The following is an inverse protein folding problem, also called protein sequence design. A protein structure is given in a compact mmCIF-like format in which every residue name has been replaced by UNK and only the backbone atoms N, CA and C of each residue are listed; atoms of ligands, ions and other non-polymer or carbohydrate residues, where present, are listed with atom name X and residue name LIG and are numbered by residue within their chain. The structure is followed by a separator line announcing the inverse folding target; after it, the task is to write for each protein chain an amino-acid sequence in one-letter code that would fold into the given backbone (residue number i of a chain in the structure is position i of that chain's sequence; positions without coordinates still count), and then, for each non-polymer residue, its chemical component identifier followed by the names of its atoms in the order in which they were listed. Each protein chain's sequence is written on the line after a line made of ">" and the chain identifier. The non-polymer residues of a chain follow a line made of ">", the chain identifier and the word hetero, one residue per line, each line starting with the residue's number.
data_IF_203427497516
#
_entry.id   IF_203427497516
#
_cell.length_a   1.000
_cell.length_b   1.000
_cell.length_c   1.000
_cell.angle_alpha   90.00
_cell.angle_beta   90.00
_cell.angle_gamma   90.00
#
_symmetry.space_group_name_H-M   'P 1'
#
loop_
_entity.id
_entity.type
_entity.pdbx_description
1 polymer ?
#
# COMPACT_ATOMS: atom_id res chain seq x y z
N UNK A 1 35.59 40.86 31.34
CA UNK A 1 34.20 40.61 31.43
C UNK A 1 33.42 39.13 31.14
N UNK A 2 33.33 37.94 31.57
CA UNK A 2 32.78 36.53 30.75
C UNK A 2 31.38 37.45 30.91
N UNK A 3 30.57 37.27 29.65
CA UNK A 3 29.11 37.73 29.90
C UNK A 3 28.92 35.89 29.86
N UNK A 4 27.80 36.84 31.13
CA UNK A 4 26.86 35.56 31.70
C UNK A 4 26.54 34.43 30.35
N UNK A 5 26.41 33.51 30.23
CA UNK A 5 26.32 32.72 29.02
C UNK A 5 24.87 31.86 29.64
N UNK A 6 24.03 31.75 29.05
CA UNK A 6 22.49 31.28 29.54
C UNK A 6 22.43 29.88 28.80
N UNK A 7 23.67 28.95 28.96
CA UNK A 7 23.31 27.59 28.29
C UNK A 7 22.12 26.75 28.25
N UNK A 8 21.23 27.09 28.55
CA UNK A 8 20.05 26.42 29.13
C UNK A 8 19.50 26.96 27.64
N UNK A 9 19.11 28.44 27.35
CA UNK A 9 18.58 29.07 26.71
C UNK A 9 19.66 28.87 25.42
N UNK A 10 20.18 28.67 25.23
CA UNK A 10 21.15 28.40 23.85
C UNK A 10 20.72 27.12 23.65
N UNK A 11 20.39 26.36 24.46
CA UNK A 11 20.08 24.62 24.21
C UNK A 11 18.72 24.90 23.68
N UNK A 12 17.88 25.50 24.25
CA UNK A 12 16.33 25.87 23.66
C UNK A 12 16.31 26.30 22.40
N UNK A 13 16.75 27.72 22.65
CA UNK A 13 17.12 28.06 20.93
C UNK A 13 17.52 26.79 19.64
N UNK A 14 18.83 26.04 20.04
CA UNK A 14 19.45 25.35 19.34
C UNK A 14 18.44 24.11 18.94
N UNK A 15 17.28 24.03 19.95
CA UNK A 15 16.57 22.88 19.52
C UNK A 15 15.15 23.61 18.70
N UNK A 16 14.88 24.48 18.84
CA UNK A 16 13.72 25.17 17.96
C UNK A 16 14.78 24.95 16.80
N UNK A 17 15.54 25.59 16.38
CA UNK A 17 16.30 25.58 14.94
C UNK A 17 16.08 23.96 14.23
N UNK A 18 16.46 22.71 15.73
CA UNK A 18 15.79 21.35 14.50
C UNK A 18 14.53 21.21 14.53
N UNK A 19 13.62 21.92 15.21
CA UNK A 19 12.50 21.72 14.20
C UNK A 19 11.58 22.92 13.76
N UNK A 20 12.73 23.89 13.50
CA UNK A 20 12.26 24.56 11.73
C UNK A 20 11.50 24.04 11.08
N UNK A 21 10.31 23.88 10.60
CA UNK A 21 9.59 23.14 9.57
C UNK A 21 10.20 24.40 8.06
N UNK A 22 11.58 24.69 7.76
CA UNK A 22 12.15 25.31 6.67
C UNK A 22 12.39 23.91 6.09
N UNK A 23 11.93 24.17 4.31
CA UNK A 23 12.50 22.99 3.33
C UNK A 23 13.69 23.64 2.23
N UNK A 24 14.07 24.72 3.05
CA UNK A 24 15.58 25.68 2.60
C UNK A 24 16.61 24.90 3.19
N UNK A 25 18.17 24.34 2.83
CA UNK A 25 19.20 24.58 3.43
C UNK A 25 19.82 25.61 4.21
N UNK A 26 19.47 26.93 3.57
CA UNK A 26 19.68 27.77 3.73
C UNK A 26 18.71 29.08 4.35
N UNK A 27 19.38 29.45 5.97
CA UNK A 27 18.24 29.85 6.99
C UNK A 27 18.42 31.50 6.95
N UNK A 28 17.49 32.04 6.36
CA UNK A 28 18.05 33.69 6.33
C UNK A 28 17.56 33.58 8.08
N UNK A 29 19.00 35.06 8.82
CA UNK A 29 18.94 35.79 10.03
C UNK A 29 17.83 35.82 10.45
N UNK A 30 16.74 36.68 9.60
CA UNK A 30 15.77 37.13 10.17
C UNK A 30 14.80 36.48 10.56
N UNK A 31 14.63 34.86 10.31
CA UNK A 31 13.92 33.79 10.63
C UNK A 31 14.75 33.36 12.09
N UNK A 32 15.52 33.94 12.05
CA UNK A 32 16.64 32.98 13.77
C UNK A 32 16.45 33.99 14.41
N UNK A 33 15.93 35.17 14.16
CA UNK A 33 16.03 36.57 15.27
C UNK A 33 14.62 35.95 15.86
N UNK A 34 13.82 35.91 14.83
CA UNK A 34 12.52 35.43 15.57
C UNK A 34 12.44 34.17 16.84
N UNK A 35 12.77 33.18 16.12
CA UNK A 35 13.06 32.45 17.13
C UNK A 35 13.80 32.36 18.49
N UNK A 36 15.35 33.36 18.38
CA UNK A 36 15.70 34.17 19.62
C UNK A 36 15.24 34.63 20.11
N UNK A 37 14.37 36.06 19.82
CA UNK A 37 13.59 36.79 20.37
C UNK A 37 12.73 35.94 21.39
N UNK A 38 11.67 34.67 21.15
CA UNK A 38 10.81 34.51 21.34
C UNK A 38 11.60 33.28 22.99
N UNK A 39 12.41 32.96 22.79
CA UNK A 39 13.26 32.07 23.66
C UNK A 39 13.89 33.09 24.96
N UNK A 40 14.42 34.47 24.23
CA UNK A 40 14.87 35.70 25.42
C UNK A 40 13.97 36.07 25.57
N UNK A 41 12.31 36.69 25.39
CA UNK A 41 11.24 36.88 25.39
C UNK A 41 11.88 38.12 27.15
N UNK A 42 11.55 37.05 27.92
CA UNK A 42 11.76 37.54 29.23
C UNK A 42 12.98 38.37 30.05
N UNK A 43 13.93 38.71 29.05
CA UNK A 43 14.86 39.18 29.45
C UNK A 43 15.67 40.28 28.17
N UNK A 44 15.01 41.84 29.37
CA UNK A 44 14.60 43.23 27.84
C UNK A 44 15.87 43.28 27.66
N UNK A 45 16.12 43.45 26.46
CA UNK A 45 17.14 43.95 25.55
C UNK A 45 18.04 42.95 24.64
N UNK A 46 18.11 41.83 25.84
CA UNK A 46 18.95 40.59 25.17
C UNK A 46 18.10 40.45 23.58
N UNK A 47 17.39 39.94 23.43
CA UNK A 47 16.53 40.12 22.18
C UNK A 47 17.08 41.23 20.58
N UNK A 48 17.44 42.04 21.49
CA UNK A 48 18.48 43.48 20.25
C UNK A 48 19.59 43.21 20.53
N UNK A 49 20.18 42.40 21.07
CA UNK A 49 22.10 42.38 21.29
C UNK A 49 22.58 41.25 20.37
N UNK A 50 23.23 41.67 19.25
CA UNK A 50 23.83 41.47 18.17
C UNK A 50 24.81 40.02 19.01
N UNK A 51 25.61 40.06 19.64
CA UNK A 51 26.94 39.63 20.82
C UNK A 51 26.05 38.49 21.59
N UNK A 52 24.91 38.18 21.63
CA UNK A 52 24.30 37.18 22.43
C UNK A 52 23.62 36.18 21.40
N UNK A 53 22.81 36.56 20.05
CA UNK A 53 23.00 36.22 18.81
C UNK A 53 23.64 35.50 18.33
N UNK A 54 24.83 36.21 18.22
CA UNK A 54 25.56 35.49 17.50
C UNK A 54 27.06 34.36 18.27
N UNK A 55 26.49 34.66 19.92
CA UNK A 55 26.96 33.70 20.66
C UNK A 55 25.99 31.92 20.63
N UNK A 56 24.53 32.73 20.34
CA UNK A 56 23.65 31.82 20.38
C UNK A 56 24.06 30.49 18.65
N UNK A 57 23.94 31.58 18.21
CA UNK A 57 24.43 30.85 16.74
C UNK A 57 25.88 29.99 16.84
N UNK A 58 26.72 30.09 17.30
CA UNK A 58 28.02 29.31 17.56
C UNK A 58 27.84 28.28 18.43
N UNK A 59 26.93 28.53 19.47
CA UNK A 59 26.44 27.30 20.00
C UNK A 59 25.86 26.21 18.87
N UNK A 60 24.73 26.92 18.24
CA UNK A 60 24.33 25.66 17.51
C UNK A 60 25.42 24.82 16.08
N UNK A 61 26.22 26.36 16.42
CA UNK A 61 27.41 25.78 14.97
C UNK A 61 27.99 24.62 15.47
N UNK A 62 28.49 24.57 17.31
CA UNK A 62 29.01 23.59 17.89
C UNK A 62 28.23 22.29 18.21
N UNK A 63 27.11 22.27 18.12
CA UNK A 63 26.09 21.20 18.20
C UNK A 63 26.07 20.75 16.87
N UNK A 64 26.39 20.86 15.49
CA UNK A 64 26.41 20.52 14.01
C UNK A 64 25.47 20.17 13.98
N UNK A 65 24.00 21.84 14.12
CA UNK A 65 23.11 21.96 13.27
C UNK A 65 23.17 22.64 12.67
N UNK A 66 24.13 23.89 12.73
CA UNK A 66 24.09 24.66 11.56
C UNK A 66 25.43 24.66 11.33
N UNK A 67 25.96 25.34 10.09
CA UNK A 67 27.09 25.89 9.63
C UNK A 67 27.20 27.02 9.32
N UNK A 68 28.26 28.08 9.27
CA UNK A 68 28.65 29.45 9.07
C UNK A 68 28.93 29.51 7.32
N UNK A 69 28.57 30.05 6.56
CA UNK A 69 29.09 30.78 5.47
C UNK A 69 30.51 31.25 5.83
N UNK A 70 31.31 31.00 5.11
CA UNK A 70 33.11 31.00 4.95
C UNK A 70 33.18 32.29 4.99
N UNK A 71 34.25 32.54 5.81
CA UNK A 71 34.57 34.31 7.09
C UNK A 71 34.60 34.63 5.60
N UNK A 72 35.74 34.88 4.89
CA UNK A 72 36.03 35.52 3.38
C UNK A 72 34.92 35.76 2.82
N UNK A 73 33.96 35.08 2.98
CA UNK A 73 32.46 35.68 1.98
C UNK A 73 32.40 37.11 2.18
N UNK A 74 32.54 37.73 1.08
CA UNK A 74 32.83 39.69 1.50
C UNK A 74 30.79 40.03 1.61
N UNK A 75 30.13 38.98 0.82
CA UNK A 75 28.90 39.69 0.62
C UNK A 75 27.80 38.77 1.82
N UNK A 76 28.06 37.60 2.58
CA UNK A 76 27.52 36.45 3.18
C UNK A 76 27.86 37.36 4.36
N UNK A 77 28.40 37.91 5.34
CA UNK A 77 28.39 39.15 6.55
C UNK A 77 27.64 40.00 6.57
N UNK A 78 27.13 40.35 7.70
CA UNK A 78 26.50 41.73 7.80
C UNK A 78 27.67 42.36 8.25
N UNK A 79 28.51 43.25 7.86
CA UNK A 79 29.54 44.00 8.59
C UNK A 79 29.13 45.28 9.01
N UNK A 80 27.89 46.05 9.10
CA UNK A 80 27.43 47.12 9.42
C UNK A 80 27.63 47.21 10.86
N UNK A 81 27.30 46.57 11.64
CA UNK A 81 27.21 46.64 13.36
C UNK A 81 28.11 45.37 14.09
N UNK A 82 28.55 45.75 14.75
CA UNK A 82 29.26 45.42 15.84
C UNK A 82 28.51 44.02 16.76
N UNK A 83 28.76 43.27 16.73
CA UNK A 83 30.08 42.15 16.07
C UNK A 83 29.05 41.78 15.01
N UNK A 84 29.83 41.79 13.94
CA UNK A 84 29.52 41.39 12.58
C UNK A 84 28.44 39.86 12.40
N UNK A 85 27.28 39.82 11.44
CA UNK A 85 26.35 38.78 11.26
C UNK A 85 26.54 37.79 10.68
N UNK A 86 25.93 36.73 10.23
CA UNK A 86 25.99 35.92 9.16
C UNK A 86 24.71 36.70 8.37
N UNK A 87 24.70 36.54 6.65
CA UNK A 87 23.29 37.14 6.40
C UNK A 87 22.26 35.66 6.18
N UNK A 88 23.35 34.74 6.56
CA UNK A 88 22.28 33.45 6.86
C UNK A 88 23.02 32.02 7.21
N UNK A 89 22.91 31.19 7.67
CA UNK A 89 23.27 30.01 7.93
C UNK A 89 22.99 28.46 7.55
N UNK A 90 23.63 27.90 6.99
CA UNK A 90 23.02 26.66 6.15
C UNK A 90 22.97 25.41 7.48
N UNK A 91 21.75 24.68 6.81
CA UNK A 91 21.71 23.85 8.16
C UNK A 91 22.34 22.32 7.85
N UNK A 92 22.80 21.91 8.57
CA UNK A 92 23.25 20.68 8.65
C UNK A 92 22.07 19.88 8.77
N UNK A 93 21.74 18.66 6.94
CA UNK A 93 21.02 17.58 7.48
C UNK A 93 21.82 16.49 7.51
N UNK A 94 20.86 15.49 8.53
CA UNK A 94 21.58 14.52 8.71
C UNK A 94 21.70 13.32 7.67
N UNK A 95 22.30 12.54 7.23
CA UNK A 95 21.80 11.92 6.23
C UNK A 95 20.46 10.83 6.14
N UNK A 96 19.71 11.06 5.57
CA UNK A 96 18.77 10.08 5.59
C UNK A 96 19.24 8.69 5.31
N UNK A 97 19.29 7.75 6.18
CA UNK A 97 19.22 6.72 6.33
C UNK A 97 19.22 5.94 4.87
N UNK A 98 19.96 5.09 4.68
CA UNK A 98 20.07 4.10 2.76
C UNK A 98 18.53 3.64 3.03
N UNK A 99 18.24 3.49 1.90
CA UNK A 99 16.40 2.99 1.51
C UNK A 99 17.07 1.73 1.51
N UNK A 100 16.56 0.62 2.60
CA UNK A 100 16.58 -0.29 2.34
C UNK A 100 15.74 -1.27 1.44
N UNK A 101 16.31 -1.30 0.49
CA UNK A 101 15.93 -2.37 -1.12
C UNK A 101 16.45 -3.37 -0.69
N UNK A 102 16.16 -3.79 0.15
CA UNK A 102 16.15 -5.26 0.28
C UNK A 102 15.98 -6.84 -0.65
N UNK A 103 14.92 -6.62 -0.94
CA UNK A 103 13.95 -6.98 -2.10
C UNK A 103 15.00 -7.31 -3.53
N UNK A 104 16.12 -6.55 -4.23
CA UNK A 104 16.54 -6.20 -5.16
C UNK A 104 17.67 -7.51 -4.89
N UNK A 105 18.26 -7.32 -3.71
CA UNK A 105 19.53 -8.55 -3.50
C UNK A 105 18.67 -10.24 -3.12
N UNK A 106 17.53 -10.26 -3.01
CA UNK A 106 16.89 -11.31 -2.40
C UNK A 106 16.50 -12.33 -3.47
N UNK A 107 17.09 -13.97 -3.24
CA UNK A 107 16.88 -14.72 -4.37
C UNK A 107 15.32 -15.23 -4.61
N UNK A 108 14.97 -14.74 -5.55
CA UNK A 108 13.68 -14.92 -6.06
C UNK A 108 13.55 -15.92 -7.22
N UNK A 109 12.52 -16.55 -6.79
CA UNK A 109 12.27 -17.87 -7.94
C UNK A 109 11.95 -17.51 -9.26
N UNK A 110 12.38 -18.01 -10.24
CA UNK A 110 12.60 -17.49 -11.75
C UNK A 110 10.86 -16.79 -12.59
N UNK A 111 9.83 -17.34 -11.86
CA UNK A 111 8.56 -16.48 -11.89
C UNK A 111 8.44 -15.35 -11.01
N UNK A 112 9.52 -14.84 -9.92
CA UNK A 112 9.06 -14.06 -8.98
C UNK A 112 10.50 -13.21 -9.62
N UNK A 113 11.31 -12.92 -10.42
CA UNK A 113 12.29 -12.54 -10.74
C UNK A 113 12.27 -10.43 -10.94
N UNK A 114 10.54 -10.52 -11.37
CA UNK A 114 10.38 -8.95 -11.60
C UNK A 114 10.11 -8.33 -10.17
N UNK A 115 10.05 -9.09 -9.31
CA UNK A 115 9.94 -8.35 -7.98
C UNK A 115 11.51 -7.43 -7.50
N UNK A 116 12.56 -7.71 -8.13
CA UNK A 116 13.94 -7.40 -7.93
C UNK A 116 13.98 -5.84 -8.48
N UNK A 117 13.26 -5.65 -9.65
CA UNK A 117 12.73 -4.31 -10.29
C UNK A 117 11.96 -3.49 -9.73
N UNK A 118 11.15 -3.77 -8.72
CA UNK A 118 10.40 -2.08 -8.04
C UNK A 118 10.99 -1.38 -7.67
N UNK A 119 11.02 -0.41 -7.74
CA UNK A 119 11.03 0.76 -7.34
C UNK A 119 10.82 1.35 -5.81
N UNK A 120 9.76 0.40 -5.53
CA UNK A 120 9.42 0.24 -3.67
C UNK A 120 8.54 -1.04 -3.49
N UNK A 121 8.83 -1.10 -2.20
CA UNK A 121 7.67 -2.44 -1.84
C UNK A 121 7.38 -2.40 -0.65
N UNK A 122 6.10 -2.03 -0.36
CA UNK A 122 5.83 -1.99 1.35
C UNK A 122 6.32 -3.04 2.11
N UNK A 123 6.22 -3.45 3.46
CA UNK A 123 6.83 -4.42 4.32
C UNK A 123 5.67 -5.62 3.98
N UNK A 124 4.65 -5.20 3.83
CA UNK A 124 3.17 -6.33 3.89
C UNK A 124 3.42 -6.97 2.88
N UNK A 125 3.92 -6.22 1.55
CA UNK A 125 3.59 -7.01 0.28
C UNK A 125 5.24 -7.92 0.09
N UNK A 126 6.19 -7.31 0.75
CA UNK A 126 7.40 -7.75 0.76
C UNK A 126 7.24 -9.33 1.42
N UNK A 127 6.73 -9.28 2.71
CA UNK A 127 6.50 -10.80 3.76
C UNK A 127 5.38 -11.31 2.44
N UNK A 128 4.68 -10.76 1.94
CA UNK A 128 3.57 -12.12 0.97
C UNK A 128 4.29 -12.61 0.10
N UNK A 129 5.36 -11.52 -0.58
CA UNK A 129 6.21 -12.03 -1.76
C UNK A 129 7.07 -13.32 -0.86
N UNK A 130 7.70 -12.73 -0.06
CA UNK A 130 8.49 -13.83 0.57
C UNK A 130 8.05 -15.47 0.95
N UNK A 131 6.01 -15.35 1.11
CA UNK A 131 5.55 -16.61 1.14
C UNK A 131 5.35 -17.12 0.07
N UNK A 132 5.21 -16.16 -1.18
CA UNK A 132 4.47 -17.13 -2.61
C UNK A 132 6.60 -17.56 -2.88
N UNK A 133 7.31 -16.87 -2.72
CA UNK A 133 8.50 -17.71 -2.66
C UNK A 133 8.78 -19.00 -2.13
N UNK A 134 8.78 -18.55 -0.66
CA UNK A 134 8.65 -20.11 -0.64
C UNK A 134 7.69 -21.34 -0.77
N UNK A 135 6.87 -20.69 -1.11
CA UNK A 135 5.52 -21.64 -1.64
C UNK A 135 5.72 -22.27 -3.03
N UNK A 136 6.52 -21.46 -3.66
CA UNK A 136 7.18 -21.85 -4.96
C UNK A 136 8.11 -23.25 -4.96
N UNK A 137 9.48 -23.00 -3.84
CA UNK A 137 9.70 -24.31 -3.47
C UNK A 137 9.73 -25.16 -3.38
N UNK A 138 8.48 -25.04 -1.73
CA UNK A 138 7.92 -26.10 -1.15
C UNK A 138 6.91 -26.39 -1.93
N UNK A 139 6.57 -26.05 -3.07
CA UNK A 139 5.39 -27.01 -3.86
C UNK A 139 4.10 -26.67 -3.97
N UNK A 140 3.83 -25.94 -2.90
CA UNK A 140 2.17 -25.99 -2.02
C UNK A 140 1.66 -25.41 -3.77
N UNK A 141 1.72 -24.51 -4.90
CA UNK A 141 1.27 -24.54 -5.83
C UNK A 141 1.08 -25.55 -6.54
N UNK A 142 1.75 -27.06 -6.58
CA UNK A 142 1.24 -27.90 -7.11
C UNK A 142 -0.31 -28.54 -6.96
N UNK A 143 -0.70 -27.97 -6.19
CA UNK A 143 -1.80 -28.80 -5.22
C UNK A 143 -3.19 -27.74 -5.58
N UNK A 144 -4.11 -27.71 -5.92
CA UNK A 144 -5.06 -26.67 -6.00
C UNK A 144 -5.76 -26.62 -4.39
N UNK A 145 -6.38 -25.14 -4.55
CA UNK A 145 -6.52 -24.68 -3.30
C UNK A 145 -7.58 -23.61 -3.43
N UNK A 146 -8.94 -23.40 -2.58
CA UNK A 146 -10.05 -22.23 -2.65
C UNK A 146 -9.19 -21.44 -2.43
N UNK A 147 -9.46 -20.01 -2.82
CA UNK A 147 -9.07 -18.72 -2.47
C UNK A 147 -8.81 -18.32 -1.27
N UNK A 148 -9.86 -18.49 -0.36
CA UNK A 148 -9.79 -18.79 0.98
C UNK A 148 -8.63 -18.61 1.59
N UNK A 149 -8.50 -21.02 1.40
CA UNK A 149 -7.49 -21.63 1.96
C UNK A 149 -6.26 -20.89 1.38
N UNK A 150 -5.82 -20.33 0.28
CA UNK A 150 -4.71 -20.01 -0.25
C UNK A 150 -4.12 -18.56 0.53
N UNK A 151 -5.69 -18.01 0.61
CA UNK A 151 -5.47 -16.52 1.61
C UNK A 151 -4.22 -16.44 2.60
N UNK A 152 -5.21 -17.15 3.44
CA UNK A 152 -4.85 -18.05 4.78
C UNK A 152 -3.47 -18.52 4.58
N UNK A 153 -3.30 -19.39 3.65
CA UNK A 153 -1.64 -20.25 3.79
C UNK A 153 -0.67 -18.99 3.64
N UNK A 154 -0.90 -17.83 2.19
CA UNK A 154 0.43 -16.97 2.45
C UNK A 154 0.42 -15.84 2.97
N UNK A 155 -0.66 -15.38 3.86
CA UNK A 155 -1.62 -14.12 4.41
C UNK A 155 -1.36 -14.34 5.91
N UNK A 156 -2.19 -15.34 6.09
CA UNK A 156 -2.31 -15.76 7.70
C UNK A 156 -3.95 -15.50 7.89
N UNK A 157 -4.25 -14.21 6.42
CA UNK A 157 -5.79 -13.65 6.97
C UNK A 157 -6.75 -14.48 5.75
N UNK A 158 -7.89 -14.94 5.82
CA UNK A 158 -9.00 -15.39 4.85
C UNK A 158 -9.12 -14.52 3.98
N UNK A 159 -9.23 -13.36 3.93
CA UNK A 159 -9.72 -12.05 2.81
C UNK A 159 -8.52 -11.09 1.88
N UNK A 160 -7.58 -11.20 2.62
CA UNK A 160 -6.94 -10.36 2.95
C UNK A 160 -5.69 -10.38 0.85
N UNK A 161 -5.50 -12.19 0.12
CA UNK A 161 -5.42 -12.06 -1.02
C UNK A 161 -6.22 -11.45 -2.18
N UNK A 162 -7.65 -11.70 -2.09
CA UNK A 162 -8.57 -10.61 -2.10
C UNK A 162 -8.68 -9.11 -2.73
N UNK A 163 -7.61 -8.46 -1.33
CA UNK A 163 -7.48 -7.50 -1.45
C UNK A 163 -6.23 -6.90 -2.33
N UNK A 164 -5.17 -7.60 -2.21
CA UNK A 164 -3.74 -7.95 -3.07
C UNK A 164 -4.32 -8.18 -4.30
N UNK A 165 -4.79 -8.96 -4.60
CA UNK A 165 -5.42 -8.66 -6.20
C UNK A 165 -5.58 -7.40 -6.82
N UNK A 166 -5.81 -6.25 -6.44
CA UNK A 166 -6.00 -5.17 -6.86
C UNK A 166 -4.77 -4.38 -6.98
N UNK A 167 -3.71 -4.59 -6.44
CA UNK A 167 -2.29 -3.89 -6.50
C UNK A 167 -1.93 -4.08 -7.55
N UNK A 168 -0.35 -3.36 -7.51
CA UNK A 168 0.57 -3.91 -9.03
C UNK A 168 1.26 -4.90 -8.66
N UNK A 169 0.97 -6.28 -7.80
CA UNK A 169 1.37 -7.42 -7.56
C UNK A 169 0.67 -8.01 -8.54
N UNK A 170 -0.52 -7.90 -9.07
CA UNK A 170 -1.48 -8.62 -9.69
C UNK A 170 -1.40 -8.30 -11.60
N UNK A 171 -0.59 -6.92 -11.42
CA UNK A 171 -0.83 -6.83 -12.96
C UNK A 171 -0.10 -7.45 -13.74
N UNK A 172 -0.43 -7.33 -15.03
CA UNK A 172 0.15 -8.13 -16.25
C UNK A 172 1.80 -8.81 -16.15
N UNK A 173 1.89 -10.04 -16.12
CA UNK A 173 3.40 -10.31 -16.60
C UNK A 173 3.82 -10.51 -14.96
N UNK A 174 2.91 -10.54 -13.93
CA UNK A 174 3.30 -10.54 -12.76
C UNK A 174 2.96 -12.20 -11.82
N UNK A 175 2.58 -11.41 -10.81
CA UNK A 175 1.09 -12.71 -10.30
C UNK A 175 0.01 -12.47 -10.88
N UNK A 176 -0.88 -14.01 -11.11
CA UNK A 176 -2.07 -14.27 -11.24
C UNK A 176 -2.23 -15.46 -10.48
N UNK A 177 -3.99 -15.95 -10.67
CA UNK A 177 -4.87 -17.17 -10.10
C UNK A 177 -4.00 -18.25 -10.34
N UNK A 178 -3.24 -17.95 -11.48
CA UNK A 178 -3.56 -19.61 -12.26
C UNK A 178 -1.73 -19.89 -11.41
N UNK A 179 -0.50 -19.16 -11.68
CA UNK A 179 0.21 -19.31 -11.01
C UNK A 179 0.32 -19.61 -9.02
N UNK A 180 -0.52 -19.18 -8.49
CA UNK A 180 -0.93 -19.17 -7.16
C UNK A 180 -1.74 -20.94 -7.04
N UNK A 181 -2.28 -21.47 -8.66
CA UNK A 181 -3.32 -22.83 -8.28
C UNK A 181 -4.28 -22.33 -7.96
N UNK A 182 -5.52 -21.23 -7.77
CA UNK A 182 -6.82 -20.59 -6.63
C UNK A 182 -7.61 -21.79 -7.40
N UNK A 183 -7.95 -22.37 -6.83
CA UNK A 183 -9.75 -22.80 -7.85
C UNK A 183 -10.22 -21.84 -7.50
N UNK A 184 -11.15 -21.77 -8.71
CA UNK A 184 -12.92 -21.40 -8.25
C UNK A 184 -13.90 -22.11 -7.26
N UNK A 185 -14.21 -21.61 -5.83
CA UNK A 185 -15.48 -22.19 -5.15
C UNK A 185 -16.61 -21.74 -5.76
N UNK A 186 -16.51 -22.44 -7.19
CA UNK A 186 -18.00 -22.64 -7.38
C UNK A 186 -18.69 -23.69 -6.90
N UNK A 187 -19.70 -23.36 -5.86
CA UNK A 187 -20.77 -23.75 -5.66
C UNK A 187 -21.97 -24.70 -6.85
N UNK A 188 -21.72 -25.78 -6.06
CA UNK A 188 -22.75 -26.67 -6.91
C UNK A 188 -23.93 -25.91 -7.64
N UNK A 189 -24.29 -25.72 -8.91
CA UNK A 189 -25.92 -24.93 -9.57
C UNK A 189 -26.54 -26.02 -8.49
N UNK A 190 -28.14 -25.13 -7.87
CA UNK A 190 -29.17 -25.65 -7.74
C UNK A 190 -30.21 -25.67 -8.46
N UNK A 191 -30.56 -27.02 -9.19
CA UNK A 191 -30.78 -27.19 -9.79
C UNK A 191 -32.22 -28.41 -10.21
N UNK A 192 -33.40 -28.42 -10.81
CA UNK A 192 -34.78 -29.18 -10.55
C UNK A 192 -34.61 -29.25 -12.19
N UNK A 193 -35.14 -31.13 -12.43
CA UNK A 193 -35.30 -31.19 -14.06
C UNK A 193 -37.06 -31.22 -14.10
N UNK A 194 -37.30 -30.38 -14.95
CA UNK A 194 -38.81 -30.17 -15.56
C UNK A 194 -39.36 -30.73 -16.58
N UNK A 195 -38.43 -31.15 -17.62
CA UNK A 195 -38.68 -31.62 -19.20
C UNK A 195 -37.63 -32.61 -19.26
N UNK A 196 -37.76 -33.13 -20.50
CA UNK A 196 -36.68 -33.76 -21.73
C UNK A 196 -35.88 -33.00 -22.12
N UNK A 197 -36.20 -31.37 -22.87
CA UNK A 197 -36.16 -31.38 -23.82
C UNK A 197 -34.09 -30.33 -23.36
N UNK A 198 -33.19 -29.92 -24.41
CA UNK A 198 -31.91 -30.12 -23.96
C UNK A 198 -31.71 -28.73 -23.48
N UNK A 199 -33.24 -27.68 -23.05
CA UNK A 199 -32.76 -26.08 -22.71
C UNK A 199 -32.79 -26.34 -21.31
N UNK A 200 -31.55 -25.36 -20.76
CA UNK A 200 -31.75 -25.04 -19.63
C UNK A 200 -32.05 -23.38 -19.00
N UNK A 201 -33.30 -23.27 -18.21
CA UNK A 201 -33.28 -21.93 -17.82
C UNK A 201 -32.73 -21.78 -16.29
N UNK A 202 -31.89 -20.74 -16.66
CA UNK A 202 -30.87 -20.52 -15.17
C UNK A 202 -31.60 -18.89 -15.04
N UNK A 203 -32.20 -18.43 -13.50
CA UNK A 203 -32.12 -17.90 -12.99
C UNK A 203 -31.12 -17.27 -11.98
N UNK A 204 -30.53 -15.86 -11.74
CA UNK A 204 -29.70 -15.06 -11.11
C UNK A 204 -30.89 -14.65 -9.98
N UNK A 205 -31.83 -14.77 -9.91
CA UNK A 205 -32.44 -14.04 -8.27
C UNK A 205 -33.43 -15.33 -7.92
N UNK A 206 -33.81 -15.27 -6.61
CA UNK A 206 -34.34 -16.17 -6.01
C UNK A 206 -35.52 -16.17 -6.48
N UNK A 207 -36.38 -15.18 -5.93
CA UNK A 207 -38.12 -14.91 -6.75
C UNK A 207 -38.10 -15.19 -7.98
N UNK A 208 -37.40 -14.97 -9.12
CA UNK A 208 -38.42 -15.07 -10.39
C UNK A 208 -37.69 -16.77 -10.66
N UNK A 209 -37.06 -17.85 -9.89
CA UNK A 209 -36.83 -19.07 -9.91
C UNK A 209 -37.90 -19.68 -9.50
N UNK A 210 -38.16 -19.12 -8.06
CA UNK A 210 -39.47 -19.85 -7.22
C UNK A 210 -40.76 -19.92 -8.54
N UNK A 211 -41.10 -18.52 -8.72
CA UNK A 211 -42.32 -18.54 -9.70
C UNK A 211 -42.21 -19.29 -10.77
N UNK A 212 -40.82 -19.32 -11.49
CA UNK A 212 -40.80 -20.16 -12.90
C UNK A 212 -40.50 -21.74 -12.59
N UNK A 213 -40.09 -22.18 -11.95
CA UNK A 213 -40.23 -23.45 -10.75
C UNK A 213 -41.33 -23.63 -10.70
N UNK A 214 -42.54 -23.49 -9.77
CA UNK A 214 -43.82 -23.61 -9.88
C UNK A 214 -44.61 -23.86 -10.91
N UNK A 215 -44.22 -23.02 -12.39
CA UNK A 215 -45.10 -22.78 -13.34
C UNK A 215 -44.57 -23.79 -14.24
N UNK A 216 -43.19 -24.29 -14.23
CA UNK A 216 -42.19 -25.30 -15.12
C UNK A 216 -43.13 -26.73 -14.67
N UNK A 217 -43.63 -26.54 -13.52
CA UNK A 217 -43.71 -28.44 -13.06
C UNK A 217 -45.15 -28.46 -13.18
N UNK A 218 -46.35 -27.35 -13.54
CA UNK A 218 -47.34 -27.82 -13.49
C UNK A 218 -47.94 -27.26 -15.11
N UNK A 219 -46.80 -27.42 -16.00
CA UNK A 219 -46.65 -27.32 -17.46
C UNK A 219 -46.83 -28.92 -18.24
N UNK A 220 -47.69 -29.40 -18.52
CA UNK A 220 -47.86 -30.36 -19.20
C UNK A 220 -46.77 -31.08 -20.25
N UNK A 221 -46.32 -29.97 -20.54
CA UNK A 221 -45.09 -29.90 -21.94
C UNK A 221 -44.05 -28.61 -21.19
N UNK A 222 -42.32 -28.94 -20.70
CA UNK A 222 -42.10 -27.46 -20.13
C UNK A 222 -41.28 -27.36 -21.17
N UNK A 223 -41.12 -26.45 -22.07
CA UNK A 223 -40.12 -25.59 -22.95
C UNK A 223 -38.98 -26.20 -22.73
N UNK A 224 -38.45 -26.55 -21.41
CA UNK A 224 -36.76 -26.90 -21.17
C UNK A 224 -36.74 -27.75 -20.08
N UNK A 225 -35.81 -28.06 -20.12
CA UNK A 225 -35.53 -29.63 -19.20
C UNK A 225 -34.66 -29.29 -17.81
N UNK A 226 -34.63 -28.46 -17.29
CA UNK A 226 -33.40 -27.77 -16.33
C UNK A 226 -33.87 -26.46 -16.40
N UNK A 227 -34.13 -26.03 -14.79
CA UNK A 227 -34.23 -25.09 -14.28
C UNK A 227 -33.07 -24.72 -13.40
N UNK A 228 -32.75 -23.61 -13.41
CA UNK A 228 -31.69 -23.34 -12.25
C UNK A 228 -31.51 -22.26 -11.55
N UNK A 229 -30.62 -21.86 -10.53
CA UNK A 229 -30.45 -20.48 -9.66
C UNK A 229 -29.15 -20.92 -9.33
N UNK A 230 -28.52 -19.09 -9.75
CA UNK A 230 -27.09 -19.49 -9.91
C UNK A 230 -26.82 -18.33 -8.92
N UNK A 231 -27.29 -17.77 -7.78
CA UNK A 231 -27.37 -17.19 -6.48
C UNK A 231 -26.32 -15.95 -6.95
N UNK A 232 -26.72 -14.76 -7.14
CA UNK A 232 -26.29 -13.68 -8.02
C UNK A 232 -25.00 -13.62 -8.13
N UNK A 233 -23.91 -13.04 -7.90
CA UNK A 233 -22.79 -12.83 -8.26
C UNK A 233 -21.65 -13.91 -8.43
N UNK A 234 -22.38 -14.98 -8.11
CA UNK A 234 -21.64 -16.74 -8.45
C UNK A 234 -22.08 -16.88 -9.86
N UNK A 235 -23.23 -16.41 -10.64
CA UNK A 235 -23.78 -17.33 -11.83
C UNK A 235 -23.02 -17.18 -12.72
N UNK A 236 -21.65 -16.69 -13.47
CA UNK A 236 -21.15 -17.06 -14.33
C UNK A 236 -20.40 -17.98 -14.12
N UNK A 237 -19.75 -18.20 -12.25
CA UNK A 237 -18.86 -19.14 -12.05
C UNK A 237 -19.87 -20.76 -11.69
N UNK A 238 -21.00 -20.60 -11.77
CA UNK A 238 -22.27 -21.66 -11.44
C UNK A 238 -22.05 -22.43 -12.64
N UNK A 239 -22.02 -21.24 -13.88
CA UNK A 239 -22.39 -22.15 -15.19
C UNK A 239 -21.64 -22.42 -15.56
N UNK A 240 -20.25 -22.44 -15.14
CA UNK A 240 -18.87 -23.75 -15.95
C UNK A 240 -19.57 -25.34 -14.64
N UNK A 241 -20.73 -25.45 -13.70
CA UNK A 241 -20.59 -26.72 -12.98
C UNK A 241 -21.77 -27.02 -13.95
N UNK A 242 -22.23 -26.63 -14.75
CA UNK A 242 -23.32 -27.41 -16.48
C UNK A 242 -22.60 -28.32 -17.00
N UNK A 243 -21.27 -28.22 -16.78
CA UNK A 243 -20.43 -29.05 -17.78
C UNK A 243 -20.23 -30.45 -16.71
N UNK A 244 -20.27 -30.43 -15.51
CA UNK A 244 -20.27 -31.46 -14.63
C UNK A 244 -21.92 -32.36 -14.77
N UNK A 245 -22.70 -31.82 -14.84
CA UNK A 245 -24.31 -31.88 -14.66
C UNK A 245 -24.26 -33.06 -16.42
N UNK A 246 -23.62 -32.41 -17.39
CA UNK A 246 -23.50 -33.10 -19.00
C UNK A 246 -23.01 -34.76 -18.62
N UNK A 247 -22.17 -34.94 -17.60
CA UNK A 247 -21.71 -36.24 -17.33
C UNK A 247 -22.34 -36.93 -16.72
N UNK A 248 -23.04 -36.88 -16.39
CA UNK A 248 -24.99 -37.58 -15.96
C UNK A 248 -25.50 -38.11 -16.94
N UNK A 249 -25.18 -39.76 -16.71
CA UNK A 249 -25.89 -40.56 -18.01
C UNK A 249 -27.17 -40.15 -18.61
N UNK A 250 -27.79 -39.33 -18.27
CA UNK A 250 -28.95 -38.72 -18.62
C UNK A 250 -29.38 -37.86 -19.79
N UNK A 251 -27.95 -36.56 -19.68
CA UNK A 251 -27.99 -35.23 -20.01
C UNK A 251 -27.13 -35.41 -21.50
N UNK A 252 -26.26 -36.25 -21.56
CA UNK A 252 -25.15 -36.21 -22.95
C UNK A 252 -25.66 -36.37 -24.24
N UNK A 253 -26.24 -34.80 -24.40
CA UNK A 253 -25.99 -34.17 -25.66
C UNK A 253 -26.69 -32.73 -25.33
N UNK A 254 -26.12 -31.57 -26.21
CA UNK A 254 -26.26 -30.51 -26.40
C UNK A 254 -27.42 -29.71 -25.04
N UNK A 255 -26.53 -29.63 -24.27
CA UNK A 255 -27.16 -28.52 -23.09
C UNK A 255 -27.36 -27.12 -23.88
N UNK A 256 -28.15 -26.39 -24.59
CA UNK A 256 -28.06 -24.60 -25.04
C UNK A 256 -28.71 -24.06 -23.58
N UNK A 257 -27.81 -23.00 -23.18
CA UNK A 257 -28.22 -22.00 -22.43
C UNK A 257 -28.89 -20.40 -22.08
N UNK A 258 -30.11 -20.75 -21.88
CA UNK A 258 -30.86 -19.64 -21.94
C UNK A 258 -30.74 -18.75 -20.96
N UNK A 259 -29.86 -17.56 -20.69
CA UNK A 259 -29.86 -16.59 -19.53
C UNK A 259 -30.78 -15.21 -19.91
N UNK A 260 -31.52 -15.25 -18.63
CA UNK A 260 -32.52 -14.59 -18.41
C UNK A 260 -31.89 -13.27 -17.03
N UNK A 261 -32.02 -12.16 -17.12
CA UNK A 261 -31.52 -11.23 -16.69
C UNK A 261 -33.22 -10.60 -15.96
#
# INVERSE_FOLDING_TARGET
>A
MGVDTDVKRFEEFAQRMKTLEIKTKRIPLERLRVEFATVFAHRPGIPQRRDWFLNALKYAEQQEIIAFPSVNGRTTWDRTGKPALPKYVTRIQQPLPPKNLWWQSYYWHPKLQWVADLNALPDEQGDFLQKVNQGFFEGWFKQPAPLNRRSVELTGREKRLKQLFKTKLFAEGRLNRELLNITSNVMPLAYEIVGTLPYALVFENKEPYNVARDVLHHMPESPYGLIAYGGGSGFKDSVRDFLRIQNTAHYCSTTTIITQR
#
